data_IF_139066175973
#
_entry.id   IF_139066175973
#
_cell.length_a   1.000
_cell.length_b   1.000
_cell.length_c   1.000
_cell.angle_alpha   90.00
_cell.angle_beta   90.00
_cell.angle_gamma   90.00
#
_symmetry.space_group_name_H-M   'P 1'
#
loop_
_entity.id
_entity.type
_entity.pdbx_description
1 polymer ?
#
# COMPACT_ATOMS: atom_id res chain seq x y z
N UNK A 1 14.24 -6.77 -13.99
CA UNK A 1 13.19 -6.22 -14.30
C UNK A 1 13.07 -5.50 -12.46
N UNK A 2 13.28 -4.59 -12.49
CA UNK A 2 13.08 -3.54 -11.29
C UNK A 2 11.59 -3.36 -10.90
N UNK A 3 11.23 -3.88 -9.93
CA UNK A 3 9.80 -3.48 -9.69
C UNK A 3 9.56 -2.31 -9.09
N UNK A 4 8.02 -1.87 -9.64
CA UNK A 4 7.94 -0.13 -9.42
C UNK A 4 7.35 -0.46 -8.05
N UNK A 5 7.65 0.26 -6.42
CA UNK A 5 7.41 0.40 -5.64
C UNK A 5 7.27 1.63 -5.06
N UNK A 6 6.62 2.76 -5.77
CA UNK A 6 5.71 3.31 -5.53
C UNK A 6 4.67 3.83 -5.53
N UNK A 7 3.90 4.85 -4.18
CA UNK A 7 2.66 4.86 -4.26
C UNK A 7 2.49 6.48 -4.18
N UNK A 8 1.49 7.08 -5.06
CA UNK A 8 0.32 8.57 -5.02
C UNK A 8 -0.07 8.67 -3.61
N UNK A 9 0.38 9.93 -2.91
CA UNK A 9 -0.27 10.25 -1.85
C UNK A 9 -0.81 11.16 -2.33
N UNK A 10 -1.02 12.42 -3.07
CA UNK A 10 -1.43 13.16 -3.76
C UNK A 10 -1.26 13.57 -5.50
N UNK A 11 -1.50 14.83 -5.84
CA UNK A 11 -1.38 15.39 -7.07
C UNK A 11 0.41 15.88 -7.03
N UNK A 12 0.69 15.98 -5.62
CA UNK A 12 2.52 16.21 -5.74
C UNK A 12 3.57 15.43 -5.08
N UNK A 13 2.85 14.93 -4.44
CA UNK A 13 3.55 13.53 -3.21
C UNK A 13 3.49 12.21 -3.94
N UNK A 14 4.90 11.36 -3.49
CA UNK A 14 4.67 10.30 -3.81
C UNK A 14 5.46 9.51 -2.89
N UNK A 15 5.13 8.18 -2.09
CA UNK A 15 6.00 7.48 -1.47
C UNK A 15 6.83 6.52 -2.39
N UNK A 16 8.39 6.34 -1.95
CA UNK A 16 8.99 5.45 -2.76
C UNK A 16 9.49 4.63 -1.92
N UNK A 17 9.44 3.45 -1.85
CA UNK A 17 9.74 2.36 -0.69
C UNK A 17 10.92 1.55 -1.92
N UNK A 18 11.46 1.92 -2.67
CA UNK A 18 13.02 1.44 -3.76
C UNK A 18 13.73 0.74 -2.92
N UNK A 19 14.31 1.57 -2.37
CA UNK A 19 15.30 1.40 -1.16
C UNK A 19 14.97 1.48 -0.11
N UNK A 20 14.17 1.91 0.60
CA UNK A 20 13.70 1.74 1.95
C UNK A 20 12.63 1.54 2.38
N UNK A 21 10.97 1.11 2.95
CA UNK A 21 10.57 0.66 3.13
C UNK A 21 10.06 -0.27 3.76
N UNK A 22 8.86 -0.58 4.79
CA UNK A 22 8.33 -1.65 5.32
C UNK A 22 7.86 -2.49 4.42
N UNK A 23 7.19 -3.70 5.26
CA UNK A 23 6.89 -4.95 4.43
C UNK A 23 5.42 -4.86 3.81
N UNK A 24 4.55 -3.54 3.65
CA UNK A 24 3.61 -3.37 2.42
C UNK A 24 3.98 -3.27 0.92
N UNK A 25 5.81 -2.79 0.76
CA UNK A 25 6.60 -2.84 -0.39
C UNK A 25 6.03 -4.17 -0.95
N UNK A 26 5.77 -5.27 -0.46
CA UNK A 26 5.70 -6.50 -0.75
C UNK A 26 4.37 -6.61 -1.16
N UNK A 27 3.59 -5.77 -1.32
CA UNK A 27 1.98 -6.28 -1.41
C UNK A 27 2.05 -6.55 -2.97
N UNK A 28 1.34 -7.37 -3.96
CA UNK A 28 1.42 -7.33 -4.97
C UNK A 28 -0.21 -6.32 -5.92
N UNK A 29 0.48 -6.36 -7.46
CA UNK A 29 -0.99 -6.36 -7.41
C UNK A 29 -1.81 -7.76 -7.89
N UNK A 30 -3.24 -7.63 -8.13
CA UNK A 30 -3.92 -8.49 -7.97
C UNK A 30 -5.32 -7.78 -9.00
N UNK A 31 -6.23 -8.33 -9.71
CA UNK A 31 -7.37 -8.10 -10.31
C UNK A 31 -8.45 -8.65 -9.50
N UNK A 32 -8.08 -9.16 -8.38
CA UNK A 32 -9.06 -9.63 -7.72
C UNK A 32 -8.48 -9.87 -6.25
N UNK A 33 -8.05 -8.13 -5.75
CA UNK A 33 -7.51 -7.87 -4.44
C UNK A 33 -8.67 -8.87 -3.02
N UNK A 34 -7.57 -9.08 -2.00
CA UNK A 34 -8.71 -8.97 -0.64
C UNK A 34 -7.99 -7.93 0.21
N UNK A 35 -7.28 -6.68 -0.22
CA UNK A 35 -6.81 -5.76 0.07
C UNK A 35 -7.45 -4.65 -0.45
N UNK A 36 -7.43 -3.32 0.35
CA UNK A 36 -7.22 -1.85 -0.73
C UNK A 36 -6.40 -1.16 0.09
N UNK A 37 -5.97 0.00 -0.60
CA UNK A 37 -5.02 1.26 -0.20
C UNK A 37 -5.54 2.20 -0.29
N UNK A 38 -5.67 2.75 0.87
CA UNK A 38 -6.75 4.01 1.25
C UNK A 38 -5.60 5.14 2.07
N UNK A 39 -6.03 6.60 1.44
CA UNK A 39 -5.25 7.86 1.99
C UNK A 39 -6.04 8.43 3.27
N UNK A 40 -5.57 8.21 4.27
CA UNK A 40 -6.04 8.79 5.38
C UNK A 40 -5.68 10.08 6.16
N UNK A 41 -6.12 10.97 6.87
CA UNK A 41 -5.51 12.04 7.27
C UNK A 41 -5.15 11.14 8.99
N UNK A 42 -3.86 11.06 9.48
CA UNK A 42 -3.43 10.85 10.75
C UNK A 42 -2.76 11.77 11.56
N UNK A 43 -2.75 12.04 12.69
CA UNK A 43 -2.27 13.26 13.13
C UNK A 43 -1.47 14.76 12.26
N UNK A 44 -2.90 15.60 11.18
CA UNK A 44 -2.90 16.02 10.18
C UNK A 44 -1.62 15.98 9.18
N UNK A 45 -1.05 14.46 8.89
CA UNK A 45 -0.46 13.86 7.84
C UNK A 45 -1.36 13.10 7.19
N UNK A 46 -1.13 12.83 5.68
CA UNK A 46 -1.77 12.26 5.14
C UNK A 46 -0.60 10.55 4.54
N UNK A 47 -1.27 9.59 5.06
CA UNK A 47 -0.95 8.42 5.40
C UNK A 47 -1.50 7.48 4.68
N UNK A 48 -0.69 6.50 3.88
CA UNK A 48 -1.41 5.28 3.20
C UNK A 48 -1.38 3.80 4.09
N UNK A 49 -2.95 3.74 3.90
CA UNK A 49 -2.94 2.65 5.04
C UNK A 49 -3.63 1.45 4.46
N UNK A 50 -3.06 0.44 4.48
CA UNK A 50 -4.03 -1.18 3.76
C UNK A 50 -5.20 -1.72 4.55
N UNK A 51 -6.40 -1.39 4.17
CA UNK A 51 -7.49 -2.25 4.76
C UNK A 51 -7.87 -3.58 3.90
N UNK A 52 -7.88 -4.33 5.14
CA UNK A 52 -8.82 -5.56 3.97
C UNK A 52 -10.24 -5.56 3.83
N UNK A 53 -10.55 -5.94 2.48
CA UNK A 53 -11.51 -5.98 1.97
C UNK A 53 -12.78 -6.81 2.62
N UNK A 54 -12.24 -8.18 3.10
CA UNK A 54 -13.16 -9.02 3.49
C UNK A 54 -12.34 -9.89 4.62
N UNK A 55 -12.40 -10.80 5.39
CA UNK A 55 -11.67 -11.32 6.50
C UNK A 55 -10.95 -12.45 5.27
N UNK A 56 -9.38 -12.56 5.87
CA UNK A 56 -8.25 -13.14 5.25
C UNK A 56 -8.16 -14.51 6.49
N UNK A 57 -7.71 -14.98 5.43
CA UNK A 57 -7.11 -16.28 6.53
C UNK A 57 -5.91 -16.37 6.71
N UNK A 58 -5.14 -16.70 7.67
CA UNK A 58 -3.93 -17.23 7.72
C UNK A 58 -3.17 -18.20 6.94
N UNK A 59 -1.89 -17.12 6.30
CA UNK A 59 -1.48 -17.96 5.24
C UNK A 59 -2.07 -17.72 3.74
N UNK A 60 -3.22 -16.78 3.96
CA UNK A 60 -3.81 -16.03 2.77
C UNK A 60 -2.80 -14.72 2.22
N UNK A 61 -2.71 -14.83 1.31
CA UNK A 61 -1.91 -13.91 0.51
C UNK A 61 -3.64 -13.02 -0.63
#
# INVERSE_FOLDING_TARGET
NRGIYMFRLDEERVVDATLCGGLARYINHSCNPNCVAEIVEVERDLRIIIFAKRRISRGEE
#
